data_IF_297218837365
#
_entry.id   IF_297218837365
#
_cell.length_a   1.000
_cell.length_b   1.000
_cell.length_c   1.000
_cell.angle_alpha   90.00
_cell.angle_beta   90.00
_cell.angle_gamma   90.00
#
_symmetry.space_group_name_H-M   'P 1'
#
loop_
_entity.id
_entity.type
_entity.pdbx_description
1 polymer ?
#
# COMPACT_ATOMS: atom_id res chain seq x y z
N UNK A 1 2.30 24.96 -13.58
CA UNK A 1 2.05 25.15 -12.57
C UNK A 1 1.83 26.25 -12.22
N UNK A 2 2.83 27.40 -12.22
CA UNK A 2 3.16 28.30 -11.06
C UNK A 2 2.56 29.74 -11.71
N UNK A 3 1.69 29.72 -12.77
CA UNK A 3 0.60 30.67 -12.82
C UNK A 3 -1.16 29.74 -13.06
N UNK A 4 -1.15 28.73 -12.25
CA UNK A 4 -2.70 28.20 -11.36
C UNK A 4 -2.59 28.88 -10.39
N UNK A 5 -3.73 28.96 -9.80
CA UNK A 5 -3.95 29.17 -8.12
C UNK A 5 -3.81 27.95 -7.76
N UNK A 6 -4.14 26.83 -7.88
CA UNK A 6 -4.47 25.38 -7.55
C UNK A 6 -4.31 24.93 -8.66
N UNK A 7 -3.11 23.34 -8.28
CA UNK A 7 -2.75 22.44 -9.11
C UNK A 7 -4.15 21.42 -9.20
N UNK A 8 -4.19 20.87 -9.58
CA UNK A 8 -5.01 19.07 -9.15
C UNK A 8 -4.23 17.87 -9.73
N UNK A 9 -3.81 17.33 -8.31
CA UNK A 9 -3.07 16.12 -8.25
C UNK A 9 -3.87 15.09 -8.45
N UNK A 10 -3.89 14.43 -10.28
CA UNK A 10 -4.14 13.46 -10.37
C UNK A 10 -2.91 12.07 -10.63
N UNK A 11 -1.88 12.56 -10.76
CA UNK A 11 -0.75 11.53 -10.61
C UNK A 11 -1.25 10.10 -9.96
N UNK A 12 -0.31 8.77 -9.97
CA UNK A 12 0.06 7.66 -8.88
C UNK A 12 1.30 7.37 -9.32
N UNK A 13 1.39 6.77 -8.62
CA UNK A 13 2.96 6.16 -7.89
C UNK A 13 3.65 6.87 -7.52
N UNK A 14 5.11 6.66 -8.37
CA UNK A 14 6.40 7.07 -8.03
C UNK A 14 5.78 8.32 -8.44
N UNK A 15 6.94 9.19 -7.85
CA UNK A 15 7.02 10.67 -7.89
C UNK A 15 5.74 11.54 -8.27
N UNK A 16 4.45 10.83 -7.64
CA UNK A 16 2.86 11.41 -8.11
C UNK A 16 2.56 11.03 -6.32
N UNK A 17 2.86 9.60 -5.83
CA UNK A 17 2.03 9.70 -4.36
C UNK A 17 3.17 9.18 -3.36
N UNK A 18 4.58 9.98 -3.60
CA UNK A 18 5.62 9.87 -2.57
C UNK A 18 6.13 10.78 -2.07
N UNK A 19 5.28 11.40 -2.41
CA UNK A 19 6.22 12.76 -1.42
C UNK A 19 7.05 13.92 -2.33
N UNK A 20 7.71 13.46 -3.40
CA UNK A 20 8.48 14.21 -3.99
C UNK A 20 7.94 15.25 -4.64
N UNK A 21 6.90 15.01 -5.53
CA UNK A 21 6.37 16.18 -6.40
C UNK A 21 5.60 17.65 -5.46
N UNK A 22 5.28 16.79 -3.78
CA UNK A 22 4.36 17.59 -3.19
C UNK A 22 5.66 18.35 -2.73
N UNK A 23 7.02 18.14 -2.49
CA UNK A 23 7.96 18.90 -1.29
C UNK A 23 8.46 19.50 -2.78
N UNK A 24 8.66 19.47 -3.74
CA UNK A 24 9.14 20.45 -5.24
C UNK A 24 8.18 21.61 -5.04
N UNK A 25 6.77 21.49 -5.13
CA UNK A 25 5.20 22.34 -5.02
C UNK A 25 5.39 22.98 -3.89
N UNK A 26 5.43 23.05 -2.60
CA UNK A 26 5.93 23.04 -1.44
C UNK A 26 6.96 24.84 -1.82
N UNK A 27 8.48 23.78 -1.85
CA UNK A 27 9.52 24.48 -2.39
C UNK A 27 9.41 25.95 -3.29
N UNK A 28 8.51 25.60 -4.09
CA UNK A 28 7.88 26.16 -5.16
C UNK A 28 6.41 27.52 -4.51
N UNK A 29 6.16 27.53 -3.45
CA UNK A 29 4.59 27.92 -3.14
C UNK A 29 4.00 27.80 -3.81
N UNK A 30 3.59 26.74 -4.58
CA UNK A 30 2.52 26.14 -5.31
C UNK A 30 1.70 25.37 -4.56
N UNK A 31 0.00 26.11 -4.65
CA UNK A 31 -0.78 25.35 -3.80
C UNK A 31 -0.89 24.53 -4.70
N UNK A 32 -1.45 22.84 -3.90
CA UNK A 32 -2.03 21.67 -5.33
C UNK A 32 -3.05 20.82 -4.05
N UNK A 33 -3.73 19.96 -4.67
CA UNK A 33 -4.52 19.04 -3.96
C UNK A 33 -3.96 17.57 -3.46
N UNK A 34 -4.84 16.90 -2.28
CA UNK A 34 -4.28 16.09 -1.92
C UNK A 34 -3.32 16.53 -0.71
N UNK A 35 -2.55 15.63 0.15
CA UNK A 35 -1.95 15.24 1.16
C UNK A 35 -0.45 15.89 0.70
N UNK A 36 0.31 16.37 1.87
CA UNK A 36 1.60 16.95 1.89
C UNK A 36 2.15 15.74 2.09
N UNK A 37 3.57 16.47 1.73
CA UNK A 37 4.88 15.62 1.18
C UNK A 37 5.34 14.57 2.28
N UNK A 38 5.64 14.77 3.81
CA UNK A 38 5.76 13.99 4.55
C UNK A 38 4.45 13.27 4.99
N UNK A 39 3.46 13.47 4.87
CA UNK A 39 2.21 11.94 5.17
C UNK A 39 2.37 11.50 3.88
N UNK A 40 2.83 11.79 2.80
CA UNK A 40 2.66 10.79 1.09
C UNK A 40 4.00 10.20 1.43
N UNK A 41 5.17 10.53 1.83
CA UNK A 41 5.92 9.53 2.24
C UNK A 41 6.51 8.55 2.91
N UNK A 42 5.64 8.99 3.50
CA UNK A 42 5.11 8.05 5.04
C UNK A 42 4.37 6.94 4.70
N UNK A 43 3.01 7.83 3.89
CA UNK A 43 2.12 6.21 3.34
C UNK A 43 2.54 5.44 2.54
N UNK A 44 3.39 5.91 1.69
CA UNK A 44 4.28 4.79 0.33
C UNK A 44 4.55 3.99 0.59
N UNK A 45 5.53 4.23 2.05
CA UNK A 45 6.15 3.40 2.89
C UNK A 45 5.87 2.22 3.46
N UNK A 46 5.61 1.20 3.36
CA UNK A 46 4.64 0.06 3.98
C UNK A 46 5.36 -0.11 5.53
N UNK A 47 6.93 -0.01 5.75
CA UNK A 47 7.58 -0.14 6.67
C UNK A 47 7.67 1.52 7.41
N UNK A 48 7.50 2.36 7.29
CA UNK A 48 7.60 3.30 8.08
C UNK A 48 6.41 3.76 8.37
N UNK A 49 4.80 3.33 7.37
CA UNK A 49 3.73 3.25 8.02
C UNK A 49 3.71 2.64 8.99
N UNK A 50 4.26 1.39 9.35
CA UNK A 50 4.08 0.69 10.19
C UNK A 50 4.73 0.98 11.35
N UNK A 51 6.12 1.95 11.59
CA UNK A 51 7.15 2.32 11.96
C UNK A 51 6.29 3.70 13.25
N UNK A 52 5.31 4.36 12.69
CA UNK A 52 4.50 5.02 13.07
C UNK A 52 3.51 4.48 13.50
N UNK A 53 2.68 3.80 12.91
CA UNK A 53 0.93 3.65 13.47
C UNK A 53 1.05 2.26 14.30
N UNK A 54 2.15 1.39 14.48
CA UNK A 54 2.15 0.51 15.14
C UNK A 54 2.53 1.03 17.09
N UNK A 55 2.94 2.35 16.99
CA UNK A 55 3.04 2.53 18.39
C UNK A 55 2.11 3.55 18.53
N UNK A 56 0.88 3.88 17.96
CA UNK A 56 -0.34 4.32 18.00
C UNK A 56 -1.13 3.72 17.98
N UNK A 57 -0.98 2.25 18.15
CA UNK A 57 -2.05 0.97 18.90
C UNK A 57 -2.74 0.79 17.51
N UNK A 58 -2.82 1.49 16.14
CA UNK A 58 -2.84 0.61 14.87
C UNK A 58 -3.03 -0.85 14.93
N UNK A 59 -3.67 -1.52 14.68
CA UNK A 59 -3.61 -2.86 14.08
C UNK A 59 -3.04 -3.10 13.16
N UNK A 60 -1.76 -3.80 12.96
CA UNK A 60 -1.30 -4.30 11.89
C UNK A 60 -0.93 -5.40 11.75
N UNK A 61 -0.78 -6.60 10.71
CA UNK A 61 -0.20 -7.39 10.30
C UNK A 61 1.43 -7.40 10.88
N UNK A 62 1.45 -8.91 11.51
CA UNK A 62 3.43 -8.91 11.96
C UNK A 62 4.14 -8.92 11.06
N UNK A 63 5.24 -8.61 10.97
CA UNK A 63 6.07 -8.94 9.89
C UNK A 63 7.37 -7.90 9.97
N UNK A 64 8.18 -8.00 8.89
CA UNK A 64 9.67 -7.87 9.05
C UNK A 64 10.53 -7.00 7.80
N UNK A 65 10.67 -6.04 7.93
CA UNK A 65 11.67 -5.58 6.82
C UNK A 65 12.92 -6.02 6.66
N UNK A 66 13.08 -6.41 5.18
CA UNK A 66 14.20 -6.61 4.86
C UNK A 66 14.78 -6.19 3.75
N UNK A 67 16.39 -6.25 3.60
CA UNK A 67 17.26 -5.46 2.73
C UNK A 67 17.75 -6.39 2.12
N UNK A 68 17.85 -6.28 0.59
CA UNK A 68 18.94 -6.99 -0.23
C UNK A 68 20.23 -7.34 -0.17
N UNK A 69 20.64 -8.49 0.45
CA UNK A 69 21.84 -9.11 0.43
C UNK A 69 21.65 -9.41 2.23
N UNK A 70 20.64 -8.83 2.75
CA UNK A 70 21.18 -9.22 4.29
C UNK A 70 20.24 -10.56 4.42
N UNK A 71 20.26 -11.31 6.02
CA UNK A 71 20.02 -12.69 5.71
C UNK A 71 18.45 -12.62 6.43
N UNK A 72 17.75 -13.18 5.57
CA UNK A 72 16.68 -13.90 5.60
C UNK A 72 16.02 -13.92 7.11
N UNK A 73 15.23 -13.34 8.08
CA UNK A 73 14.56 -13.75 9.21
C UNK A 73 13.54 -14.69 8.68
N UNK A 74 13.10 -15.69 9.05
CA UNK A 74 12.05 -16.74 8.86
C UNK A 74 10.87 -16.35 9.46
N UNK A 75 9.87 -16.26 8.61
CA UNK A 75 8.03 -15.85 9.06
C UNK A 75 7.46 -16.79 9.08
N UNK A 76 6.59 -17.12 9.67
CA UNK A 76 5.88 -18.26 9.86
C UNK A 76 4.80 -18.35 8.34
N UNK A 77 4.81 -19.46 7.44
CA UNK A 77 3.26 -19.51 6.49
C UNK A 77 2.41 -19.79 7.35
N UNK A 78 1.32 -19.21 6.78
CA UNK A 78 0.95 -18.72 5.20
C UNK A 78 1.62 -17.19 5.47
N UNK A 79 2.58 -16.48 4.43
CA UNK A 79 3.21 -15.23 4.67
C UNK A 79 2.90 -14.27 3.11
N UNK A 80 2.73 -12.87 3.68
CA UNK A 80 2.76 -12.40 2.26
C UNK A 80 4.29 -11.57 2.01
N UNK A 81 5.30 -11.84 0.63
CA UNK A 81 5.87 -11.04 0.70
C UNK A 81 5.27 -9.85 -0.23
N UNK A 82 6.76 -8.87 -0.23
CA UNK A 82 5.49 -7.70 -1.06
C UNK A 82 7.09 -6.71 -0.88
N UNK A 83 6.76 -5.62 -2.00
CA UNK A 83 8.04 -4.61 -2.08
C UNK A 83 7.40 -3.19 -0.61
N UNK A 84 7.91 -2.26 -0.36
CA UNK A 84 7.71 -1.87 0.81
C UNK A 84 7.30 -0.29 0.45
N UNK A 85 7.47 0.16 -0.96
CA UNK A 85 7.19 1.11 -1.55
C UNK A 85 5.91 0.84 -2.82
N UNK A 86 5.56 1.56 -3.81
CA UNK A 86 4.39 0.94 -4.63
C UNK A 86 3.10 0.66 -4.01
N UNK A 87 2.39 0.23 -5.18
CA UNK A 87 1.21 -0.14 -5.09
C UNK A 87 0.33 -1.08 -6.15
N UNK A 88 -0.95 -1.55 -6.56
CA UNK A 88 -1.47 -2.20 -6.96
C UNK A 88 -1.28 -3.46 -7.14
N UNK A 89 -0.92 -4.17 -5.88
CA UNK A 89 -0.61 -5.18 -5.70
C UNK A 89 0.71 -6.16 -6.30
N UNK A 90 1.53 -5.30 -7.28
CA UNK A 90 2.90 -5.52 -8.06
C UNK A 90 4.05 -6.10 -6.84
N UNK A 91 4.53 -7.04 -7.41
CA UNK A 91 5.46 -7.76 -6.50
C UNK A 91 5.17 -8.27 -5.01
N UNK A 92 3.42 -8.55 -5.41
CA UNK A 92 2.94 -9.18 -4.27
C UNK A 92 2.53 -10.76 -4.30
N UNK A 93 3.22 -11.27 -3.11
CA UNK A 93 2.89 -12.62 -3.42
C UNK A 93 2.53 -13.59 -2.04
N UNK A 94 1.65 -14.15 -1.91
CA UNK A 94 1.08 -15.33 -1.04
C UNK A 94 1.35 -16.31 -0.75
N UNK A 95 2.59 -16.64 0.21
CA UNK A 95 3.65 -17.80 0.53
C UNK A 95 2.89 -18.86 1.45
N UNK A 96 2.73 -19.90 1.18
CA UNK A 96 2.32 -20.82 1.61
C UNK A 96 3.52 -22.24 1.96
N UNK A 97 5.01 -21.80 0.94
CA UNK A 97 6.49 -22.67 1.35
C UNK A 97 7.74 -22.29 1.51
N UNK A 98 8.22 -23.05 1.86
CA UNK A 98 9.85 -21.79 1.67
C UNK A 98 10.35 -22.45 0.30
N UNK A 99 9.79 -22.62 -0.88
CA UNK A 99 9.91 -23.11 -1.90
C UNK A 99 9.69 -21.75 -2.85
N UNK A 100 8.56 -21.55 -2.52
CA UNK A 100 7.32 -20.44 -2.70
C UNK A 100 8.43 -19.37 -2.26
N UNK A 101 8.70 -19.14 -0.60
CA UNK A 101 9.05 -18.22 -0.75
C UNK A 101 10.50 -17.60 -0.98
N UNK A 102 11.46 -18.12 -1.67
CA UNK A 102 13.10 -18.08 -2.19
C UNK A 102 12.50 -17.56 -3.50
N UNK A 103 10.86 -18.02 -3.74
CA UNK A 103 10.53 -17.31 -5.48
C UNK A 103 9.87 -15.83 -5.39
N UNK A 104 9.14 -15.82 -4.49
CA UNK A 104 8.60 -14.91 -4.14
C UNK A 104 9.74 -13.51 -3.72
N UNK A 105 10.63 -13.56 -2.68
CA UNK A 105 12.01 -12.49 -2.47
C UNK A 105 12.66 -12.49 -3.72
N UNK A 106 12.65 -13.19 -4.82
CA UNK A 106 13.45 -12.84 -5.79
C UNK A 106 12.98 -12.22 -6.53
N UNK A 107 11.40 -12.05 -7.05
CA UNK A 107 10.48 -11.46 -7.50
C UNK A 107 10.32 -9.99 -6.93
N UNK A 108 10.43 -9.49 -5.63
CA UNK A 108 9.68 -8.71 -5.13
C UNK A 108 11.28 -7.59 -5.20
N UNK A 109 12.53 -8.46 -4.89
CA UNK A 109 13.47 -7.95 -4.80
C UNK A 109 14.02 -7.16 -6.71
N UNK A 110 13.50 -7.39 -7.48
CA UNK A 110 13.38 -7.39 -8.65
C UNK A 110 13.01 -5.67 -8.72
N UNK A 111 12.07 -5.54 -7.82
CA UNK A 111 11.08 -4.46 -7.86
C UNK A 111 11.61 -2.83 -7.05
N UNK A 112 12.24 -3.57 -5.78
CA UNK A 112 12.88 -2.85 -4.75
C UNK A 112 13.85 -3.32 -4.10
N UNK A 113 15.50 -2.79 -3.62
CA UNK A 113 15.95 -3.15 -2.38
C UNK A 113 14.64 -3.42 -0.41
N UNK A 114 14.38 -2.80 -0.47
CA UNK A 114 13.67 -2.86 0.84
C UNK A 114 11.71 -3.78 0.22
N UNK A 115 11.95 -4.75 1.01
CA UNK A 115 10.58 -5.76 0.97
C UNK A 115 10.52 -5.75 2.26
N UNK A 116 8.72 -5.86 2.39
CA UNK A 116 8.10 -6.41 3.78
C UNK A 116 7.91 -7.99 3.39
N UNK A 117 8.13 -8.61 4.56
CA UNK A 117 7.21 -9.74 4.58
C UNK A 117 6.56 -10.12 5.80
N UNK A 118 5.47 -10.42 6.12
CA UNK A 118 4.26 -10.12 6.94
C UNK A 118 3.27 -11.64 6.89
N UNK A 119 2.73 -11.77 8.12
CA UNK A 119 1.87 -12.82 8.37
C UNK A 119 0.54 -12.41 7.41
N UNK A 120 -0.05 -13.39 6.78
CA UNK A 120 -1.08 -13.46 5.98
C UNK A 120 -2.28 -13.60 6.90
N UNK A 121 -3.21 -12.24 6.73
CA UNK A 121 -4.46 -12.32 7.47
C UNK A 121 -5.93 -12.69 6.59
N UNK A 122 -6.19 -13.67 6.82
CA UNK A 122 -7.49 -14.08 6.07
C UNK A 122 -8.54 -13.11 6.71
N UNK A 123 -9.40 -12.55 5.48
CA UNK A 123 -10.27 -11.68 6.04
C UNK A 123 -11.10 -11.39 5.20
N UNK A 124 -11.62 -10.12 4.69
CA UNK A 124 -12.59 -9.72 4.04
C UNK A 124 -11.88 -8.30 4.16
N UNK A 125 -11.91 -7.66 2.86
CA UNK A 125 -10.65 -6.28 2.53
C UNK A 125 -11.92 -5.47 2.33
N UNK A 126 -11.62 -3.94 2.96
CA UNK A 126 -11.95 -2.79 3.38
C UNK A 126 -11.34 -2.05 2.79
N UNK A 127 -11.96 -0.48 2.28
CA UNK A 127 -10.92 0.51 2.30
C UNK A 127 -12.44 1.60 2.38
N UNK A 128 -11.42 2.79 3.15
CA UNK A 128 -11.99 3.98 4.06
C UNK A 128 -11.38 4.67 3.63
N UNK A 129 -12.11 6.09 2.93
CA UNK A 129 -11.64 7.07 2.25
C UNK A 129 -11.72 8.44 3.58
N UNK A 130 -10.76 9.05 3.72
CA UNK A 130 -10.46 10.15 4.25
C UNK A 130 -10.56 11.76 3.53
N UNK A 131 -12.06 12.19 4.03
CA UNK A 131 -11.98 13.98 3.59
C UNK A 131 -12.00 14.77 4.52
N UNK A 132 -11.01 15.87 4.62
CA UNK A 132 -11.22 16.95 5.36
C UNK A 132 -11.35 16.29 7.23
N UNK A 133 -10.37 15.62 7.38
CA UNK A 133 -10.19 14.63 8.38
C UNK A 133 -11.66 13.89 9.06
N UNK A 134 -12.06 13.79 7.82
CA UNK A 134 -13.74 13.17 8.41
C UNK A 134 -13.72 10.87 7.38
N UNK A 135 -13.98 10.59 8.05
CA UNK A 135 -14.03 9.37 7.42
C UNK A 135 -15.21 9.13 6.61
N UNK A 136 -15.20 9.09 5.41
CA UNK A 136 -15.94 8.58 4.26
C UNK A 136 -16.87 7.15 4.75
N UNK A 137 -17.62 6.53 3.99
CA UNK A 137 -18.35 5.03 4.24
C UNK A 137 -17.22 4.31 3.63
N UNK A 138 -17.85 3.41 4.65
CA UNK A 138 -16.51 1.74 4.12
C UNK A 138 -17.03 1.15 3.07
N UNK A 139 -16.31 1.04 2.02
CA UNK A 139 -16.22 0.03 0.88
C UNK A 139 -15.65 -1.27 1.07
N UNK A 140 -16.50 -2.78 0.60
CA UNK A 140 -15.80 -3.45 0.76
C UNK A 140 -15.91 -3.71 -0.51
N UNK A 141 -14.57 -4.51 -0.54
CA UNK A 141 -13.84 -5.17 -1.77
C UNK A 141 -13.66 -7.06 -1.62
N UNK A 142 -14.59 -7.30 -2.92
CA UNK A 142 -15.07 -8.29 -2.81
C UNK A 142 -14.29 -9.14 -4.23
N UNK A 143 -13.02 -9.46 -4.82
CA UNK A 143 -12.54 -10.25 -5.53
C UNK A 143 -13.53 -11.48 -6.04
N UNK A 144 -13.55 -11.64 -7.11
CA UNK A 144 -14.00 -12.98 -7.54
C UNK A 144 -13.56 -13.91 -7.86
N UNK A 145 -12.35 -13.90 -7.81
CA UNK A 145 -11.43 -15.27 -8.04
C UNK A 145 -10.29 -14.58 -7.52
N UNK A 146 -9.58 -15.47 -6.70
CA UNK A 146 -8.07 -15.52 -6.07
C UNK A 146 -8.29 -14.04 -4.86
N UNK A 147 -7.11 -13.42 -5.05
CA UNK A 147 -6.97 -12.17 -3.84
C UNK A 147 -6.75 -10.82 -4.81
N UNK A 148 -7.22 -9.93 -4.42
CA UNK A 148 -6.86 -8.22 -4.99
C UNK A 148 -5.63 -8.07 -5.82
N UNK A 149 -5.55 -8.72 -6.90
CA UNK A 149 -4.18 -8.44 -7.38
C UNK A 149 -4.24 -7.35 -8.37
N UNK A 150 -3.47 -7.19 -9.38
CA UNK A 150 -3.08 -6.42 -10.81
C UNK A 150 -4.35 -6.44 -11.26
N UNK A 151 -4.64 -7.95 -11.69
CA UNK A 151 -5.70 -8.24 -12.89
C UNK A 151 -6.79 -8.02 -12.09
N UNK A 152 -7.32 -8.23 -10.69
CA UNK A 152 -8.93 -7.93 -9.83
C UNK A 152 -8.72 -6.58 -10.18
N UNK A 153 -8.02 -5.71 -9.61
CA UNK A 153 -7.83 -4.24 -9.93
C UNK A 153 -8.34 -4.06 -11.13
N UNK A 154 -8.14 -3.85 -11.73
CA UNK A 154 -8.08 -3.39 -13.15
C UNK A 154 -8.71 -4.19 -14.25
N UNK A 155 -9.18 -5.20 -14.33
CA UNK A 155 -10.50 -5.95 -14.79
C UNK A 155 -11.82 -5.92 -14.65
N UNK A 156 -12.31 -5.27 -15.78
CA UNK A 156 -13.59 -4.88 -15.36
C UNK A 156 -14.86 -6.08 -15.02
N UNK A 157 -15.38 -6.13 -14.30
CA UNK A 157 -16.43 -7.11 -13.32
C UNK A 157 -15.64 -7.79 -12.73
N UNK A 158 -13.65 -7.83 -12.63
CA UNK A 158 -13.62 -9.21 -11.76
C UNK A 158 -13.63 -8.88 -9.82
N UNK A 159 -14.13 -7.65 -10.07
CA UNK A 159 -13.78 -7.32 -8.20
C UNK A 159 -15.65 -6.77 -8.39
N UNK A 160 -16.13 -7.11 -6.89
CA UNK A 160 -17.26 -6.28 -6.39
C UNK A 160 -16.97 -5.66 -5.02
N UNK A 161 -17.48 -3.89 -5.33
CA UNK A 161 -17.18 -3.12 -4.60
C UNK A 161 -18.91 -2.45 -3.69
N UNK A 162 -18.84 -2.82 -2.65
CA UNK A 162 -20.28 -2.54 -1.88
C UNK A 162 -20.05 -1.80 -1.12
N UNK A 163 -20.57 -0.09 -1.38
CA UNK A 163 -20.97 1.47 -0.31
C UNK A 163 -21.96 1.67 -0.17
N UNK A 164 -22.54 1.75 1.31
CA UNK A 164 -21.38 1.25 2.66
C UNK A 164 -21.46 -0.42 1.91
N UNK A 165 -19.87 -0.81 2.95
CA UNK A 165 -19.83 -1.96 3.58
C UNK A 165 -21.18 -2.44 4.63
N UNK A 166 -21.73 -3.87 4.16
CA UNK A 166 -22.58 -4.47 5.61
C UNK A 166 -21.74 -4.62 6.53
N UNK A 167 -21.79 -3.62 7.58
CA UNK A 167 -21.11 -4.20 8.55
C UNK A 167 -22.02 -4.74 10.03
N UNK A 168 -21.80 -5.28 11.02
CA UNK A 168 -22.47 -5.02 12.19
C UNK A 168 -22.07 -3.64 12.85
N UNK A 169 -23.23 -3.50 13.66
CA UNK A 169 -23.00 -1.94 14.40
C UNK A 169 -22.36 -1.71 15.56
#
# INVERSE_FOLDING_TARGET
>A
CQKADIVFMGLHGSNGEDGKIQAAFELMGIKYTGTDYISSAISMSKELTKKVLVPEGIPMPKGIALHKGHKVEYVPFPCVVKPCCGGSSVGVSIVNSEEEFKRALTDAFSYEDNILVEEFIKGREFSVGVLNGKALPVIEIEPLDGFYDYKNKYKAGATKETCPANLPK
#
